data_IF_861629663714
#
_entry.id   IF_861629663714
#
_cell.length_a   1.000
_cell.length_b   1.000
_cell.length_c   1.000
_cell.angle_alpha   90.00
_cell.angle_beta   90.00
_cell.angle_gamma   90.00
#
_symmetry.space_group_name_H-M   'P 1'
#
loop_
_entity.id
_entity.type
_entity.pdbx_description
1 polymer ?
#
# COMPACT_ATOMS: atom_id res chain seq x y z
N UNK A 1 -17.88 -10.11 25.34
CA UNK A 1 -16.87 -10.54 24.84
C UNK A 1 -15.17 -9.84 25.31
N UNK A 2 -14.12 -10.56 25.88
CA UNK A 2 -13.12 -9.65 25.94
C UNK A 2 -12.26 -9.70 24.83
N UNK A 3 -11.35 -9.06 24.46
CA UNK A 3 -10.19 -8.94 23.57
C UNK A 3 -8.81 -8.73 24.09
N UNK A 4 -8.20 -10.22 23.58
CA UNK A 4 -6.72 -10.59 24.27
C UNK A 4 -5.49 -10.01 22.97
N UNK A 5 -4.94 -9.31 23.41
CA UNK A 5 -3.44 -8.88 22.28
C UNK A 5 -2.23 -9.71 22.72
N UNK A 6 -1.66 -9.32 21.48
CA UNK A 6 -0.49 -10.34 21.49
C UNK A 6 0.69 -9.80 20.84
N UNK A 7 1.72 -9.30 21.32
CA UNK A 7 3.02 -8.58 20.18
C UNK A 7 3.69 -9.82 19.65
N UNK A 8 3.14 -9.81 18.34
CA UNK A 8 3.96 -10.80 17.69
C UNK A 8 5.15 -10.58 17.07
N UNK A 9 5.66 -9.77 17.17
CA UNK A 9 7.10 -9.37 17.20
C UNK A 9 8.01 -8.14 17.73
N UNK A 10 9.30 -8.20 17.60
CA UNK A 10 9.93 -6.58 18.62
C UNK A 10 9.71 -5.60 17.58
N UNK A 11 9.43 -4.41 18.18
CA UNK A 11 9.76 -3.39 17.49
C UNK A 11 10.15 -2.53 16.32
N UNK A 12 9.98 -2.79 15.02
CA UNK A 12 10.96 -2.39 14.11
C UNK A 12 11.21 -0.91 14.31
N UNK A 13 12.50 -0.22 13.84
CA UNK A 13 12.94 1.09 13.95
C UNK A 13 12.22 1.83 13.08
N UNK A 14 10.99 2.45 12.61
CA UNK A 14 10.02 3.03 11.90
C UNK A 14 8.52 2.77 12.15
N UNK A 15 8.13 2.95 10.83
CA UNK A 15 6.28 2.20 10.73
C UNK A 15 6.35 1.60 9.89
N UNK A 16 5.34 0.59 10.72
CA UNK A 16 4.56 -0.51 10.29
C UNK A 16 3.25 0.04 9.93
N UNK A 17 2.48 -0.52 8.63
CA UNK A 17 1.29 0.04 8.18
C UNK A 17 0.66 -1.10 7.45
N UNK A 18 -0.21 -0.75 6.31
CA UNK A 18 -1.10 -1.43 5.75
C UNK A 18 -0.85 -2.99 5.77
N UNK A 19 -1.76 -3.66 7.22
CA UNK A 19 -2.09 -4.87 7.33
C UNK A 19 -2.91 -5.49 6.51
N UNK A 20 -2.77 -6.33 6.04
CA UNK A 20 -3.28 -7.48 4.61
C UNK A 20 -3.17 -8.88 5.11
N UNK A 21 -4.56 -9.91 4.67
CA UNK A 21 -4.42 -10.86 5.24
C UNK A 21 -4.42 -11.42 3.80
N UNK A 22 -4.02 -13.07 3.34
CA UNK A 22 -4.19 -13.41 2.47
C UNK A 22 -4.62 -14.71 2.42
N UNK A 23 -5.33 -15.15 3.44
CA UNK A 23 -6.08 -16.28 3.68
C UNK A 23 -4.89 -17.41 4.61
N UNK A 24 -3.64 -16.84 4.28
CA UNK A 24 -2.68 -17.51 5.19
C UNK A 24 -1.60 -16.87 6.20
N UNK A 25 -1.72 -16.05 5.43
CA UNK A 25 -0.51 -15.24 5.93
C UNK A 25 -0.85 -13.70 6.19
N UNK A 26 0.02 -12.71 7.15
CA UNK A 26 -0.28 -11.36 7.36
C UNK A 26 0.75 -10.64 6.82
N UNK A 27 0.37 -9.84 5.53
CA UNK A 27 1.42 -8.90 4.86
C UNK A 27 1.19 -7.92 6.02
N UNK A 28 2.45 -6.87 6.03
CA UNK A 28 2.09 -5.42 6.30
C UNK A 28 3.78 -5.04 5.25
N UNK A 29 3.69 -3.43 5.68
CA UNK A 29 4.51 -2.51 4.97
C UNK A 29 5.53 -2.03 6.03
N UNK A 30 6.78 -2.01 5.88
CA UNK A 30 8.00 -1.42 6.63
C UNK A 30 8.08 -0.01 6.37
N UNK A 31 7.54 0.93 6.16
CA UNK A 31 7.44 2.31 5.59
C UNK A 31 8.92 2.69 5.08
N UNK A 32 9.67 2.91 6.36
CA UNK A 32 10.63 3.77 6.41
C UNK A 32 11.79 2.81 5.90
N UNK A 33 11.42 1.99 5.88
CA UNK A 33 12.67 0.47 4.86
C UNK A 33 12.77 0.47 3.44
N UNK A 34 11.50 0.74 2.98
CA UNK A 34 10.90 0.10 1.61
C UNK A 34 11.03 -1.11 1.41
N UNK A 35 10.05 -1.48 2.87
CA UNK A 35 10.10 -3.31 2.60
C UNK A 35 8.51 -3.63 2.99
N UNK A 36 7.53 -4.54 1.84
CA UNK A 36 6.83 -5.92 2.72
C UNK A 36 7.61 -6.79 3.58
N UNK A 37 6.83 -6.93 4.79
CA UNK A 37 7.16 -8.16 5.57
C UNK A 37 6.12 -8.95 5.18
N UNK A 38 6.26 -10.60 6.05
CA UNK A 38 5.49 -11.77 5.69
C UNK A 38 5.61 -12.33 6.98
N UNK A 39 4.35 -12.45 7.62
CA UNK A 39 4.25 -13.08 9.04
C UNK A 39 3.31 -14.38 8.74
N UNK A 40 3.78 -15.62 9.08
CA UNK A 40 3.68 -16.84 9.09
C UNK A 40 2.92 -17.15 10.85
N UNK A 41 1.57 -17.36 10.70
CA UNK A 41 1.10 -17.65 12.13
C UNK A 41 0.82 -19.22 12.65
N UNK A 42 1.47 -20.07 11.52
CA UNK A 42 1.90 -21.25 12.21
C UNK A 42 3.23 -21.34 13.03
N UNK A 43 4.36 -21.18 11.96
CA UNK A 43 5.79 -21.09 12.27
C UNK A 43 5.88 -20.15 13.09
N UNK A 44 5.02 -18.77 13.17
CA UNK A 44 5.49 -17.45 14.37
C UNK A 44 6.73 -16.55 13.55
N UNK A 45 7.29 -17.12 12.27
CA UNK A 45 8.40 -16.52 12.10
C UNK A 45 7.86 -15.09 10.83
N UNK A 46 8.56 -14.35 11.01
CA UNK A 46 8.73 -12.94 10.10
C UNK A 46 10.01 -13.02 9.51
N UNK A 47 9.32 -12.81 7.87
CA UNK A 47 10.32 -12.55 6.89
C UNK A 47 10.12 -11.32 5.87
N UNK A 48 11.24 -11.20 5.22
CA UNK A 48 11.13 -9.89 3.93
C UNK A 48 10.07 -10.09 2.93
N UNK A 49 9.26 -10.17 2.84
CA UNK A 49 8.69 -10.62 1.42
C UNK A 49 9.17 -9.90 0.32
N UNK A 50 9.39 -8.32 0.48
CA UNK A 50 9.32 -7.62 -0.84
C UNK A 50 10.41 -6.51 0.03
N UNK A 51 11.61 -5.79 -1.29
CA UNK A 51 12.13 -4.19 -0.77
C UNK A 51 12.02 -3.75 -1.98
N UNK A 52 12.25 -2.66 -1.56
CA UNK A 52 12.17 -1.68 -2.52
C UNK A 52 10.82 -1.11 -3.24
N UNK A 53 10.28 -1.11 -2.02
CA UNK A 53 8.53 -0.39 -2.26
C UNK A 53 8.09 1.04 -2.15
N UNK A 54 9.18 1.88 -2.66
CA UNK A 54 9.29 3.27 -2.69
C UNK A 54 8.52 3.89 -1.39
N UNK A 55 8.49 3.63 -0.01
CA UNK A 55 7.28 4.17 1.17
C UNK A 55 5.96 3.83 0.91
N UNK A 56 5.91 2.68 0.02
CA UNK A 56 4.27 1.78 0.08
C UNK A 56 3.79 1.50 1.11
N UNK A 57 2.79 2.09 1.41
CA UNK A 57 2.22 2.58 3.27
C UNK A 57 0.57 1.53 2.92
N UNK A 58 -0.25 2.00 2.87
CA UNK A 58 -1.92 0.91 2.67
C UNK A 58 -1.35 -0.23 1.44
N UNK A 59 -1.72 -1.76 1.79
CA UNK A 59 -1.65 -2.78 1.19
C UNK A 59 -3.27 -2.94 0.65
N UNK A 60 -3.88 -3.99 -0.07
CA UNK A 60 -4.97 -4.65 -0.05
C UNK A 60 -4.43 -5.78 -1.35
N UNK A 61 -5.54 -6.72 -0.92
CA UNK A 61 -5.61 -7.67 -2.02
C UNK A 61 -7.16 -7.73 -3.21
N UNK A 62 -7.28 -7.81 -3.99
CA UNK A 62 -8.65 -8.07 -4.67
C UNK A 62 -9.15 -9.52 -4.71
N UNK A 63 -10.10 -9.75 -5.05
CA UNK A 63 -10.89 -11.12 -5.35
C UNK A 63 -10.03 -12.32 -6.28
N UNK A 64 -8.67 -11.98 -6.80
CA UNK A 64 -8.24 -12.52 -7.66
C UNK A 64 -6.56 -12.85 -6.54
N UNK A 65 -6.59 -12.44 -5.75
CA UNK A 65 -5.19 -12.48 -5.01
C UNK A 65 -3.97 -11.62 -5.25
N UNK A 66 -4.02 -10.80 -6.11
CA UNK A 66 -3.50 -9.05 -6.95
C UNK A 66 -3.15 -8.25 -5.51
N UNK A 67 -2.29 -8.49 -5.16
CA UNK A 67 -1.81 -6.92 -4.06
C UNK A 67 -1.40 -6.11 -5.25
N UNK A 68 -2.14 -4.88 -4.46
CA UNK A 68 -1.93 -3.38 -4.43
C UNK A 68 -1.34 -2.50 -3.28
N UNK A 69 -0.37 -1.34 -3.80
CA UNK A 69 -0.14 -0.64 -2.45
C UNK A 69 -0.28 0.89 -3.17
N UNK A 70 -0.45 1.58 -1.93
CA UNK A 70 -0.36 3.03 -1.84
C UNK A 70 1.01 3.61 -2.06
N UNK A 71 1.85 3.78 -2.97
CA UNK A 71 3.23 4.00 -3.19
C UNK A 71 3.37 5.59 -3.21
N UNK A 72 3.15 5.87 -1.60
CA UNK A 72 3.69 7.24 -1.51
C UNK A 72 4.68 7.98 -1.52
N UNK A 73 6.15 7.12 -2.08
CA UNK A 73 7.10 8.36 -2.84
C UNK A 73 6.81 8.24 -4.13
N UNK A 74 6.25 7.24 -4.60
CA UNK A 74 5.96 7.65 -6.23
C UNK A 74 4.57 7.98 -6.16
N UNK A 75 3.92 8.70 -5.34
CA UNK A 75 2.49 9.48 -5.30
C UNK A 75 1.71 8.91 -6.59
N UNK A 76 1.49 7.09 -6.56
CA UNK A 76 0.48 6.26 -7.03
C UNK A 76 -0.01 5.03 -6.20
N UNK A 77 -1.47 4.82 -7.43
CA UNK A 77 -2.02 3.44 -6.74
C UNK A 77 -0.59 2.37 -7.46
N UNK A 78 0.02 1.70 -7.17
CA UNK A 78 0.81 0.30 -7.91
C UNK A 78 -0.23 -1.15 -7.52
N UNK A 79 0.21 -2.36 -8.67
CA UNK A 79 0.06 -3.37 -8.20
C UNK A 79 1.58 -4.13 -8.40
N UNK A 80 1.56 -4.96 -7.10
CA UNK A 80 2.64 -6.12 -7.49
C UNK A 80 2.84 -7.28 -7.78
N UNK A 81 3.59 -7.39 -8.86
CA UNK A 81 3.64 -8.38 -9.98
C UNK A 81 4.45 -9.78 -9.13
N UNK A 82 4.17 -10.96 -9.90
CA UNK A 82 4.71 -12.22 -9.51
C UNK A 82 5.97 -11.88 -9.59
N UNK A 83 6.67 -11.43 -10.66
CA UNK A 83 8.08 -11.28 -11.49
C UNK A 83 8.62 -10.52 -10.54
N UNK A 84 8.38 -9.99 -9.72
CA UNK A 84 9.17 -8.35 -8.90
C UNK A 84 8.85 -7.33 -9.27
N UNK A 85 7.97 -7.05 -10.37
CA UNK A 85 8.23 -5.67 -11.26
C UNK A 85 6.61 -5.00 -10.44
N UNK A 86 6.91 -3.71 -10.51
CA UNK A 86 5.01 -3.18 -9.90
C UNK A 86 4.21 -2.65 -11.81
N UNK A 87 3.08 -2.88 -11.50
CA UNK A 87 2.32 -1.79 -12.52
C UNK A 87 1.76 -0.33 -12.22
N UNK A 88 1.63 0.86 -12.57
CA UNK A 88 1.23 1.82 -12.17
C UNK A 88 -0.18 1.70 -12.42
N UNK A 89 -1.37 1.94 -11.09
CA UNK A 89 -2.65 1.80 -11.58
C UNK A 89 -3.26 3.15 -11.84
N UNK A 90 -2.77 4.01 -11.14
CA UNK A 90 -2.92 5.74 -11.20
C UNK A 90 -2.13 6.29 -10.36
N UNK A 91 -1.95 7.19 -11.12
CA UNK A 91 -0.83 8.57 -10.26
C UNK A 91 -1.23 10.25 -10.14
N UNK A 92 -2.21 9.91 -11.34
CA UNK A 92 -3.13 11.24 -11.88
C UNK A 92 -4.47 11.00 -11.52
N UNK A 93 -4.92 12.84 -11.78
CA UNK A 93 -6.30 12.66 -11.47
C UNK A 93 -6.57 13.83 -12.76
N UNK A 94 -7.48 14.41 -13.71
CA UNK A 94 -7.34 15.39 -13.86
C UNK A 94 -6.02 15.69 -14.54
N UNK A 95 -5.13 14.86 -15.26
CA UNK A 95 -3.69 15.47 -15.33
C UNK A 95 -2.95 15.90 -14.00
N UNK A 96 -3.49 16.16 -12.99
CA UNK A 96 -2.43 16.47 -11.65
C UNK A 96 -2.22 15.34 -11.20
N UNK A 97 -0.96 15.23 -10.75
CA UNK A 97 -0.35 14.71 -9.85
C UNK A 97 -1.38 13.66 -8.17
N UNK A 98 -1.27 12.75 -7.88
CA UNK A 98 -1.84 12.41 -7.10
C UNK A 98 -1.24 13.28 -5.83
N UNK A 99 -1.52 13.26 -4.77
CA UNK A 99 -0.71 13.67 -3.20
C UNK A 99 -0.39 12.38 -2.82
N UNK A 100 -0.22 11.76 -1.95
CA UNK A 100 0.44 11.30 -1.32
C UNK A 100 -0.21 10.00 -0.39
N UNK A 101 -0.83 8.79 -1.25
CA UNK A 101 -1.89 7.73 -1.38
C UNK A 101 -1.63 7.39 0.13
N UNK A 102 -2.12 6.86 1.17
CA UNK A 102 -2.13 6.50 2.47
C UNK A 102 -2.86 5.13 2.50
N UNK A 103 -4.13 4.65 2.12
CA UNK A 103 -4.88 3.74 2.24
C UNK A 103 -5.87 3.04 1.77
N UNK A 104 -5.49 1.92 1.13
CA UNK A 104 -6.86 1.42 0.16
C UNK A 104 -7.19 0.17 0.27
N UNK A 105 -8.39 -0.23 -0.57
CA UNK A 105 -9.14 -1.22 -0.84
C UNK A 105 -10.08 -1.48 -2.38
N UNK A 106 -10.16 -2.76 -1.84
CA UNK A 106 -10.62 -3.05 -3.50
C UNK A 106 -12.07 -3.90 -3.16
N UNK A 107 -13.24 -3.30 -4.36
CA UNK A 107 -14.45 -3.92 -4.09
C UNK A 107 -14.66 -5.18 -5.14
N UNK A 108 -15.51 -5.72 -5.13
CA UNK A 108 -16.40 -6.65 -5.90
C UNK A 108 -15.94 -6.75 -7.09
N UNK A 109 -16.35 -5.48 -7.77
CA UNK A 109 -16.00 -4.67 -9.23
C UNK A 109 -14.31 -4.58 -9.64
N UNK A 110 -13.43 -4.82 -9.03
CA UNK A 110 -12.41 -4.58 -9.31
C UNK A 110 -11.88 -2.91 -9.23
N UNK A 111 -12.80 -1.87 -8.39
CA UNK A 111 -12.30 -0.66 -8.52
C UNK A 111 -11.68 -0.31 -7.20
N UNK A 112 -10.55 0.04 -6.85
CA UNK A 112 -9.97 0.87 -5.90
C UNK A 112 -9.94 1.96 -5.30
N UNK A 113 -10.69 1.69 -3.98
CA UNK A 113 -10.98 3.06 -3.63
C UNK A 113 -9.43 3.50 -2.90
N UNK A 114 -8.81 4.69 -2.84
CA UNK A 114 -7.90 4.88 -1.38
C UNK A 114 -7.78 6.62 -0.86
N UNK A 115 -7.04 6.60 0.09
CA UNK A 115 -7.32 8.09 0.54
C UNK A 115 -6.05 8.67 0.50
N UNK A 116 -6.23 10.05 -0.16
CA UNK A 116 -5.10 10.73 -0.48
C UNK A 116 -4.63 11.93 -0.39
N UNK A 117 -4.23 11.70 1.21
CA UNK A 117 -3.49 13.13 1.79
C UNK A 117 -2.59 13.34 1.55
N UNK A 118 -1.91 14.81 1.74
CA UNK A 118 -0.56 15.26 1.18
C UNK A 118 0.25 15.33 2.38
N UNK A 119 1.43 14.53 2.61
CA UNK A 119 2.60 14.10 3.52
C UNK A 119 3.78 14.61 2.73
N UNK A 120 4.71 15.33 2.51
CA UNK A 120 5.84 15.37 2.49
C UNK A 120 6.92 14.95 2.76
N UNK A 121 6.65 13.92 4.22
CA UNK A 121 8.29 13.35 4.58
C UNK A 121 8.71 12.36 3.61
N UNK A 122 7.68 11.49 2.44
CA UNK A 122 8.45 10.69 1.87
C UNK A 122 8.67 10.42 0.77
N UNK A 123 8.90 12.57 0.07
CA UNK A 123 8.55 12.23 -1.19
C UNK A 123 9.60 13.52 -1.78
N UNK A 124 10.36 13.54 -2.83
CA UNK A 124 11.24 14.39 -3.10
C UNK A 124 10.96 15.73 -2.57
N UNK A 125 11.45 16.72 -1.86
CA UNK A 125 11.44 17.64 -1.46
C UNK A 125 11.20 19.02 -2.81
N UNK A 126 11.48 18.64 -3.45
CA UNK A 126 11.24 19.30 -4.98
C UNK A 126 9.75 19.61 -5.21
N UNK A 127 8.85 18.10 -4.92
CA UNK A 127 7.64 18.20 -5.48
C UNK A 127 6.66 19.15 -4.84
N UNK A 128 5.46 18.80 -5.34
CA UNK A 128 4.50 19.84 -4.11
C UNK A 128 3.35 19.61 -4.87
N UNK A 129 2.11 20.01 -3.83
CA UNK A 129 1.00 19.49 -3.75
C UNK A 129 0.12 20.45 -4.88
N UNK A 130 -0.04 19.29 -5.91
CA UNK A 130 -1.20 19.58 -7.19
C UNK A 130 -1.98 20.08 -6.97
N UNK A 131 -2.78 18.63 -6.34
CA UNK A 131 -4.21 18.68 -6.03
C UNK A 131 -4.36 19.69 -4.82
N UNK A 132 -5.34 20.42 -4.93
CA UNK A 132 -5.69 21.74 -3.62
C UNK A 132 -6.49 20.81 -2.44
N UNK A 133 -7.12 19.67 -3.29
CA UNK A 133 -8.08 18.81 -2.27
C UNK A 133 -7.27 17.56 -1.24
N UNK A 134 -7.24 17.03 -0.12
CA UNK A 134 -7.39 15.57 0.42
C UNK A 134 -8.28 14.82 0.83
N UNK A 135 -8.71 14.17 -0.40
CA UNK A 135 -9.98 13.49 -0.71
C UNK A 135 -9.73 11.85 -0.28
N UNK A 136 -10.87 11.09 -0.92
CA UNK A 136 -11.40 9.89 -0.80
C UNK A 136 -11.07 9.36 -2.31
N UNK A 137 -10.39 9.03 -3.27
CA UNK A 137 -10.48 8.91 -4.33
C UNK A 137 -10.84 7.31 -4.93
N UNK A 138 -11.05 7.42 -6.38
CA UNK A 138 -11.66 5.82 -6.64
C UNK A 138 -10.84 5.91 -8.01
N UNK A 139 -9.97 4.56 -8.25
CA UNK A 139 -9.73 4.09 -9.56
C UNK A 139 -11.03 3.03 -10.31
N UNK A 140 -11.60 3.62 -11.80
CA UNK A 140 -11.82 1.75 -11.99
C UNK A 140 -11.08 1.52 -13.05
N UNK A 141 -11.17 -0.13 -13.45
CA UNK A 141 -10.53 -0.35 -14.75
C UNK A 141 -11.06 -0.42 -15.52
N UNK A 142 -9.79 0.05 -16.38
CA UNK A 142 -10.50 0.18 -17.55
C UNK A 142 -10.47 -1.28 -18.30
N UNK A 143 -11.32 -1.53 -19.74
CA UNK A 143 -11.61 -2.68 -20.30
C UNK A 143 -10.50 -3.28 -21.01
N UNK A 144 -9.37 -2.51 -21.19
CA UNK A 144 -8.27 -3.18 -21.82
C UNK A 144 -6.92 -2.75 -20.66
N UNK A 145 -7.08 -3.05 -19.21
CA UNK A 145 -5.81 -2.92 -18.15
C UNK A 145 -6.08 -4.57 -17.75
#
# INVERSE_FOLDING_TARGET
MAWRFELLNKPYGGITEGPVWDGEALYFTHISNHRIMRYDPVSGAIIQAREGTNHTNGLCHDAQGRTYGCCSGGRSIIRFESDGTTTTIADRVDGQKLNTPNDLATDLKGRIWFTNPWNAVNIDPSEVEELDNRSVLRADPQPDG
#
